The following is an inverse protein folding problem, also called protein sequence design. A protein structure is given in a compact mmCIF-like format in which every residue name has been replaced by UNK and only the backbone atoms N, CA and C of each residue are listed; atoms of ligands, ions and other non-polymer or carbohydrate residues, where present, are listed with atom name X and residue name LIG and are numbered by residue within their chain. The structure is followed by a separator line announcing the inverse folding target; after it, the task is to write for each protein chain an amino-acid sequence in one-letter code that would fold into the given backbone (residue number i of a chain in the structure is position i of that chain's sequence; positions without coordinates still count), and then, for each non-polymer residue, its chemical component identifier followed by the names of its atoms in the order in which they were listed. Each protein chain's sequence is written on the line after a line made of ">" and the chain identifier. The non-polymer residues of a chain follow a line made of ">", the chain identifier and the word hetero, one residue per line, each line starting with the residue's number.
data_IF_762303364102
#
_entry.id   IF_762303364102
#
_cell.length_a   1.000
_cell.length_b   1.000
_cell.length_c   1.000
_cell.angle_alpha   90.00
_cell.angle_beta   90.00
_cell.angle_gamma   90.00
#
_symmetry.space_group_name_H-M   'P 1'
#
loop_
_entity.id
_entity.type
_entity.pdbx_description
1 polymer ?
#
# COMPACT_ATOMS: atom_id res chain seq x y z
N UNK A 1 8.97 15.82 2.77
CA UNK A 1 9.74 17.22 2.79
C UNK A 1 11.15 17.01 3.90
N UNK A 2 12.14 17.11 3.06
CA UNK A 2 13.87 17.59 3.87
C UNK A 2 13.49 19.03 4.22
N UNK A 3 13.50 19.64 5.36
CA UNK A 3 13.60 20.56 6.04
C UNK A 3 14.48 21.23 6.30
N UNK A 4 15.77 20.57 5.69
CA UNK A 4 17.50 20.60 5.29
C UNK A 4 17.42 21.83 4.30
N UNK A 5 16.80 21.26 3.16
CA UNK A 5 17.03 21.84 1.66
C UNK A 5 15.36 22.83 1.74
N UNK A 6 15.41 24.22 1.63
CA UNK A 6 14.17 24.90 1.54
C UNK A 6 14.04 25.65 0.23
N UNK A 7 14.59 25.11 -0.63
CA UNK A 7 14.65 25.22 -2.26
C UNK A 7 13.73 24.43 -2.79
N UNK A 8 12.74 24.60 -3.95
CA UNK A 8 11.76 23.88 -3.99
C UNK A 8 10.81 22.77 -2.84
N UNK A 9 10.86 23.55 -1.55
CA UNK A 9 9.98 22.65 -0.80
C UNK A 9 8.40 22.82 -1.07
N UNK A 10 7.89 21.80 -1.04
CA UNK A 10 6.48 21.71 -1.32
C UNK A 10 5.53 22.13 -0.38
N UNK A 11 4.60 22.67 -0.51
CA UNK A 11 3.48 23.66 -0.17
C UNK A 11 2.86 22.74 1.38
N UNK A 12 3.08 22.55 2.58
CA UNK A 12 2.69 21.79 3.60
C UNK A 12 1.35 20.69 3.34
N UNK A 13 0.11 21.49 2.59
CA UNK A 13 -0.88 20.72 1.98
C UNK A 13 -0.26 19.24 1.40
N UNK A 14 0.55 18.89 0.23
CA UNK A 14 1.11 18.05 -0.69
C UNK A 14 1.93 17.77 0.26
N UNK A 15 2.19 17.69 1.60
CA UNK A 15 2.65 16.74 2.28
C UNK A 15 2.04 15.18 2.34
N UNK A 16 2.97 13.79 2.45
CA UNK A 16 2.02 12.54 2.38
C UNK A 16 1.24 12.35 1.14
N UNK A 17 0.98 13.41 0.37
CA UNK A 17 0.15 12.93 -1.26
C UNK A 17 1.27 12.58 -1.98
N UNK A 18 0.40 11.39 -3.05
CA UNK A 18 1.08 10.73 -4.15
C UNK A 18 0.61 11.58 -5.03
N UNK A 19 1.42 11.17 -6.31
CA UNK A 19 1.36 12.16 -7.70
C UNK A 19 2.07 11.39 -8.97
N UNK A 20 1.77 12.01 -9.83
CA UNK A 20 2.14 11.30 -11.10
C UNK A 20 3.47 12.48 -12.23
N UNK A 21 4.40 11.89 -12.11
CA UNK A 21 5.43 12.63 -12.67
C UNK A 21 5.08 12.88 -13.93
N UNK A 22 5.23 14.60 -14.43
CA UNK A 22 4.62 15.04 -15.79
C UNK A 22 6.05 15.61 -16.75
N UNK A 23 6.20 16.11 -15.75
CA UNK A 23 7.72 16.84 -16.35
C UNK A 23 9.14 16.81 -15.18
N UNK A 24 10.45 16.65 -16.07
CA UNK A 24 11.46 16.15 -15.45
C UNK A 24 12.63 17.36 -15.81
N UNK A 25 13.22 18.16 -14.76
CA UNK A 25 14.13 19.28 -14.71
C UNK A 25 15.63 18.82 -14.13
N UNK A 26 16.45 19.67 -15.03
CA UNK A 26 17.40 19.58 -13.63
C UNK A 26 17.39 18.76 -12.33
N UNK A 27 17.06 19.27 -11.60
CA UNK A 27 17.15 19.48 -10.40
C UNK A 27 16.09 18.88 -9.25
N UNK A 28 14.79 19.29 -10.38
CA UNK A 28 13.14 19.22 -9.57
C UNK A 28 12.75 18.17 -11.05
N UNK A 29 11.34 17.74 -10.01
CA UNK A 29 10.11 16.92 -11.06
C UNK A 29 8.88 17.88 -10.99
N UNK A 30 7.99 17.88 -11.85
CA UNK A 30 6.90 18.54 -12.67
C UNK A 30 6.14 17.28 -11.51
N UNK A 31 5.23 17.46 -10.75
CA UNK A 31 4.24 16.24 -10.33
C UNK A 31 3.13 16.81 -10.32
N UNK A 32 1.89 16.09 -10.88
CA UNK A 32 0.18 15.96 -11.06
C UNK A 32 0.08 15.44 -9.82
N UNK A 33 -0.50 15.96 -8.22
CA UNK A 33 -1.14 15.86 -7.57
C UNK A 33 -2.91 16.45 -7.62
N UNK A 34 -3.57 15.19 -6.72
CA UNK A 34 -4.99 15.21 -6.58
C UNK A 34 -5.10 16.53 -5.65
N UNK A 35 -5.74 17.54 -5.49
CA UNK A 35 -5.95 18.53 -4.32
C UNK A 35 -7.32 18.42 -4.34
N UNK A 36 -7.72 18.08 -3.33
CA UNK A 36 -9.51 18.47 -2.61
C UNK A 36 -9.38 20.04 -2.28
N UNK A 37 -10.47 21.22 -3.29
CA UNK A 37 -10.85 22.73 -3.13
C UNK A 37 -12.22 22.37 -2.57
N UNK A 38 -12.06 22.83 -1.78
CA UNK A 38 -14.11 22.63 -1.07
C UNK A 38 -14.72 21.08 -1.50
N UNK A 39 -15.68 21.35 -2.11
CA UNK A 39 -16.39 20.91 -2.86
C UNK A 39 -15.90 19.37 -4.24
N UNK A 40 -14.70 19.43 -4.31
CA UNK A 40 -14.11 19.28 -5.88
C UNK A 40 -12.80 18.95 -5.89
N UNK A 41 -11.98 17.91 -6.55
CA UNK A 41 -10.75 17.28 -6.56
C UNK A 41 -10.52 17.71 -7.94
N UNK A 42 -9.16 19.16 -7.78
CA UNK A 42 -8.85 19.48 -8.63
C UNK A 42 -6.90 18.82 -8.95
N UNK A 43 -6.85 18.05 -10.29
CA UNK A 43 -5.02 17.71 -10.77
C UNK A 43 -4.55 19.49 -10.41
N UNK A 44 -3.57 19.23 -9.81
CA UNK A 44 -2.67 20.67 -9.55
C UNK A 44 -1.20 20.17 -9.72
N UNK A 45 -0.79 20.89 -10.89
CA UNK A 45 0.70 20.86 -11.07
C UNK A 45 1.39 21.56 -9.95
N UNK A 46 2.68 20.82 -9.60
CA UNK A 46 3.83 20.70 -8.98
C UNK A 46 4.56 21.09 -8.84
N UNK A 47 6.21 22.07 -9.27
CA UNK A 47 6.93 21.71 -9.29
C UNK A 47 7.72 21.02 -7.64
N UNK A 48 8.63 20.45 -7.26
CA UNK A 48 9.33 19.70 -6.46
C UNK A 48 10.18 19.30 -6.81
N UNK A 49 11.53 19.55 -5.73
CA UNK A 49 13.11 18.83 -6.10
C UNK A 49 12.99 17.73 -5.34
N UNK A 50 13.87 16.96 -6.08
CA UNK A 50 14.53 15.50 -5.57
C UNK A 50 14.34 14.98 -4.11
N UNK A 51 14.63 16.12 -3.75
CA UNK A 51 15.28 15.80 -2.12
C UNK A 51 13.74 15.58 -1.13
N UNK A 52 12.46 16.13 -1.98
CA UNK A 52 11.01 16.39 -1.10
C UNK A 52 10.56 14.83 -1.93
N UNK A 53 11.15 14.35 -2.47
CA UNK A 53 9.94 13.01 -3.36
C UNK A 53 10.54 12.13 -3.17
N UNK A 54 10.22 11.00 -3.27
CA UNK A 54 10.24 9.45 -2.85
C UNK A 54 9.68 8.67 -3.97
N UNK A 55 10.24 7.24 -4.55
CA UNK A 55 9.19 6.30 -5.36
C UNK A 55 8.29 6.25 -4.16
N UNK A 56 6.91 5.21 -5.09
CA UNK A 56 6.03 4.99 -4.22
C UNK A 56 6.13 3.23 -4.57
N UNK A 57 6.48 2.48 -3.04
CA UNK A 57 6.62 0.91 -3.60
C UNK A 57 5.11 0.14 -3.59
N UNK A 58 3.76 1.16 -3.77
CA UNK A 58 2.39 0.41 -4.24
C UNK A 58 2.59 -0.26 -5.65
N UNK A 59 3.22 0.97 -6.39
CA UNK A 59 3.48 0.62 -8.08
C UNK A 59 4.54 -0.86 -8.15
N UNK A 60 5.53 -0.96 -7.63
CA UNK A 60 6.44 -1.19 -7.62
C UNK A 60 6.08 -2.96 -7.30
N UNK A 61 5.10 -2.88 -6.19
CA UNK A 61 4.61 -4.34 -6.30
C UNK A 61 3.20 -4.88 -7.31
N UNK A 62 2.70 -3.60 -7.55
CA UNK A 62 1.81 -4.30 -8.42
C UNK A 62 2.53 -4.56 -9.79
N UNK A 63 3.34 -3.54 -9.79
CA UNK A 63 3.97 -4.12 -11.41
C UNK A 63 5.17 -6.07 -11.11
N UNK A 64 5.65 -5.90 -9.83
CA UNK A 64 6.18 -7.30 -9.65
C UNK A 64 4.93 -8.50 -9.91
N UNK A 65 3.57 -7.89 -9.87
CA UNK A 65 2.56 -9.40 -9.38
C UNK A 65 1.85 -9.51 -10.92
N UNK A 66 1.87 -7.75 -11.89
CA UNK A 66 1.97 -7.68 -13.30
C UNK A 66 2.37 -9.27 -13.95
N UNK A 67 4.02 -9.10 -13.32
CA UNK A 67 5.12 -10.04 -14.42
C UNK A 67 4.84 -11.46 -13.81
N UNK A 68 4.37 -11.65 -12.29
CA UNK A 68 3.97 -12.84 -11.95
C UNK A 68 2.97 -13.37 -12.15
N UNK A 69 2.09 -13.14 -12.97
CA UNK A 69 0.88 -12.85 -13.38
C UNK A 69 0.77 -13.53 -15.05
N UNK A 70 1.61 -12.56 -15.13
CA UNK A 70 2.03 -13.31 -16.85
C UNK A 70 2.86 -14.58 -17.10
N UNK A 71 4.00 -14.64 -16.31
CA UNK A 71 4.55 -15.85 -15.83
C UNK A 71 3.70 -17.13 -15.93
N UNK A 72 2.94 -17.08 -14.89
CA UNK A 72 1.86 -18.02 -14.32
C UNK A 72 0.99 -18.55 -15.71
N UNK A 73 0.74 -17.16 -16.19
CA UNK A 73 -0.03 -17.67 -17.48
C UNK A 73 0.35 -18.39 -18.80
N UNK A 74 1.25 -18.04 -18.55
CA UNK A 74 2.59 -18.72 -20.34
C UNK A 74 2.53 -20.21 -19.86
N UNK A 75 3.07 -20.39 -18.38
CA UNK A 75 2.65 -21.79 -17.79
C UNK A 75 1.86 -22.51 -18.20
N UNK A 76 0.75 -21.92 -17.58
CA UNK A 76 -0.80 -22.56 -17.20
C UNK A 76 -1.44 -22.76 -18.95
N UNK A 77 -0.85 -22.10 -19.89
CA UNK A 77 -0.90 -22.28 -21.12
C UNK A 77 -0.44 -23.07 -22.16
N UNK A 78 1.08 -23.28 -21.56
CA UNK A 78 1.83 -24.62 -22.19
C UNK A 78 1.19 -25.96 -21.64
N UNK A 79 1.19 -25.70 -19.71
CA UNK A 79 0.47 -27.14 -19.53
C UNK A 79 -1.28 -27.51 -19.88
N UNK A 80 -1.87 -26.87 -20.82
CA UNK A 80 -3.22 -27.02 -20.70
C UNK A 80 -3.91 -26.62 -19.52
N UNK A 81 -3.35 -25.98 -18.41
CA UNK A 81 -4.57 -25.92 -17.53
C UNK A 81 -4.91 -24.41 -17.15
N UNK A 82 -6.04 -24.18 -16.38
CA UNK A 82 -6.84 -22.94 -16.30
C UNK A 82 -6.48 -22.24 -15.19
N UNK A 83 -5.83 -21.45 -14.49
CA UNK A 83 -5.39 -20.88 -13.62
C UNK A 83 -6.38 -19.47 -13.26
N UNK A 84 -6.20 -19.53 -11.54
CA UNK A 84 -7.50 -18.38 -11.46
C UNK A 84 -5.69 -17.12 -10.72
N UNK A 85 -5.76 -15.76 -11.33
CA UNK A 85 -5.11 -14.75 -11.48
C UNK A 85 -5.61 -13.67 -10.61
N UNK A 86 -6.97 -14.04 -10.01
CA UNK A 86 -7.35 -12.73 -9.15
C UNK A 86 -7.11 -12.85 -7.74
N UNK A 87 -6.92 -12.41 -7.34
CA UNK A 87 -6.63 -12.00 -5.81
C UNK A 87 -8.20 -12.40 -5.10
N UNK A 88 -8.05 -13.43 -3.94
CA UNK A 88 -9.22 -13.14 -3.30
C UNK A 88 -9.11 -13.02 -2.01
N UNK A 89 -10.14 -12.33 -1.29
CA UNK A 89 -9.66 -11.74 0.35
C UNK A 89 -10.31 -13.10 0.85
N UNK A 90 -9.57 -13.13 2.28
CA UNK A 90 -9.13 -14.05 3.20
C UNK A 90 -10.49 -14.69 3.31
N UNK A 91 -10.67 -16.43 3.45
CA UNK A 91 -11.53 -16.90 3.26
C UNK A 91 -12.11 -17.18 4.27
N UNK A 92 -12.99 -17.60 5.15
CA UNK A 92 -13.53 -18.92 6.26
C UNK A 92 -12.39 -19.58 6.58
N UNK A 93 -11.69 -19.86 7.80
CA UNK A 93 -10.93 -20.75 8.18
C UNK A 93 -11.09 -22.21 7.70
N UNK A 94 -10.62 -23.16 7.25
CA UNK A 94 -11.15 -23.72 6.91
C UNK A 94 -10.63 -25.27 8.10
N UNK A 95 -12.38 -26.30 8.02
CA UNK A 95 -12.04 -27.28 9.24
C UNK A 95 -11.15 -27.76 9.62
N UNK A 96 -10.28 -27.67 10.52
CA UNK A 96 -9.24 -28.65 11.43
C UNK A 96 -9.33 -29.13 12.09
N UNK A 97 -8.53 -30.11 12.97
CA UNK A 97 -8.89 -31.23 13.76
C UNK A 97 -7.70 -30.49 14.93
N UNK A 98 -7.89 -30.17 16.01
CA UNK A 98 -6.77 -29.38 17.46
C UNK A 98 -6.62 -30.63 18.16
N UNK A 99 -6.06 -31.04 18.06
CA UNK A 99 -4.86 -32.26 18.99
C UNK A 99 -4.53 -30.90 19.92
N UNK A 100 -5.05 -31.53 21.38
CA UNK A 100 -4.55 -30.88 22.87
C UNK A 100 -3.53 -32.39 22.97
N UNK A 101 -2.11 -32.03 23.58
CA UNK A 101 -1.69 -32.98 24.30
C UNK A 101 -1.90 -32.31 25.79
N UNK A 102 -2.08 -31.50 26.15
CA UNK A 102 -2.18 -30.93 27.29
C UNK A 102 -3.99 -30.58 27.62
N UNK A 103 -4.57 -30.84 29.04
CA UNK A 103 -5.72 -30.83 29.12
C UNK A 103 -6.32 -29.40 28.94
N UNK A 104 -8.07 -28.83 29.08
CA UNK A 104 -8.27 -27.87 28.61
C UNK A 104 -7.94 -26.91 30.03
N UNK A 105 -7.53 -26.02 30.41
CA UNK A 105 -7.63 -25.39 31.28
C UNK A 105 -8.78 -24.37 31.22
N UNK A 106 -9.44 -24.86 32.36
CA UNK A 106 -11.41 -24.59 33.26
C UNK A 106 -10.37 -23.21 33.43
N UNK A 107 -11.32 -21.95 33.06
CA UNK A 107 -11.12 -20.68 33.35
C UNK A 107 -12.67 -19.80 33.84
N UNK A 108 -12.63 -19.19 35.43
CA UNK A 108 -13.46 -18.49 35.77
C UNK A 108 -13.72 -17.01 35.87
N UNK A 109 -14.64 -16.71 36.26
CA UNK A 109 -14.36 -14.96 36.27
C UNK A 109 -13.68 -14.79 37.51
N UNK A 110 -13.40 -13.62 37.70
CA UNK A 110 -12.30 -13.16 38.94
C UNK A 110 -13.47 -12.66 39.53
N UNK A 111 -13.76 -12.55 40.92
CA UNK A 111 -14.88 -11.51 41.45
C UNK A 111 -14.38 -10.21 42.01
N UNK A 112 -15.21 -9.53 42.19
CA UNK A 112 -14.88 -8.16 42.07
C UNK A 112 -14.43 -7.28 43.38
N UNK A 113 -12.98 -6.36 42.92
CA UNK A 113 -12.38 -6.32 44.06
C UNK A 113 -12.51 -4.77 43.96
N UNK A 114 -12.41 -3.86 44.61
CA UNK A 114 -12.28 -2.63 44.67
C UNK A 114 -10.91 -1.86 44.73
N UNK A 115 -10.05 -1.59 43.50
CA UNK A 115 -9.00 -1.50 43.47
C UNK A 115 -8.88 0.06 43.63
N UNK A 116 -8.54 0.78 44.85
CA UNK A 116 -7.84 2.46 44.70
C UNK A 116 -6.25 2.59 44.82
#
# INVERSE_FOLDING_TARGET
>A
GNGAVQKGMPHKVYHGKTGRVYNVTAHALGVIVNKRVRGRIIPKRINIRVEHVKHSKCREDFLKRVKENERLLKEAKAAGKTVNLKRQPQPPRAAHIVKGSEKPVLLAPIPYEFVA
#
